data_IF_628317078571
#
_entry.id   IF_628317078571
#
_cell.length_a   1.000
_cell.length_b   1.000
_cell.length_c   1.000
_cell.angle_alpha   90.00
_cell.angle_beta   90.00
_cell.angle_gamma   90.00
#
_symmetry.space_group_name_H-M   'P 1'
#
loop_
_entity.id
_entity.type
_entity.pdbx_description
1 polymer ?
#
# COMPACT_ATOMS: atom_id res chain seq x y z
N UNK A 1 30.07 -10.26 -7.63
CA UNK A 1 30.07 -9.30 -7.28
C UNK A 1 28.72 -8.62 -7.11
N UNK A 2 27.76 -9.13 -6.60
CA UNK A 2 25.78 -8.34 -6.66
C UNK A 2 26.56 -6.41 -6.55
N UNK A 3 25.84 -5.89 -7.21
CA UNK A 3 26.24 -4.63 -7.29
C UNK A 3 25.45 -3.65 -6.44
N UNK A 4 24.38 -4.13 -5.70
CA UNK A 4 23.65 -3.69 -5.05
C UNK A 4 23.62 -3.93 -2.99
N UNK A 5 25.02 -4.62 -3.00
CA UNK A 5 24.77 -5.41 -1.42
C UNK A 5 23.68 -4.82 -0.48
N UNK A 6 23.70 -3.59 -0.54
CA UNK A 6 23.20 -2.66 0.39
C UNK A 6 21.69 -2.78 0.35
N UNK A 7 20.47 -3.21 -0.87
CA UNK A 7 19.32 -3.16 -0.84
C UNK A 7 18.45 -4.01 0.01
N UNK A 8 18.98 -4.93 0.57
CA UNK A 8 18.74 -6.09 1.57
C UNK A 8 19.13 -5.46 2.77
N UNK A 9 20.22 -4.33 2.78
CA UNK A 9 19.87 -3.72 4.37
C UNK A 9 19.23 -2.69 4.46
N UNK A 10 18.51 -2.24 3.36
CA UNK A 10 17.70 -1.42 3.47
C UNK A 10 16.58 -1.49 4.01
N UNK A 11 15.56 -0.67 5.05
CA UNK A 11 14.43 -0.42 5.66
C UNK A 11 13.29 -0.60 4.29
N UNK A 12 12.09 -1.01 5.02
CA UNK A 12 10.92 -1.40 4.24
C UNK A 12 9.93 -0.25 4.41
N UNK A 13 8.90 -0.37 4.02
CA UNK A 13 7.38 0.37 4.59
C UNK A 13 7.08 -0.43 5.07
N UNK A 14 5.66 -0.06 5.97
CA UNK A 14 4.56 -0.66 6.15
C UNK A 14 4.01 -1.59 5.05
N UNK A 15 3.01 -2.21 5.38
CA UNK A 15 1.91 -2.79 4.06
C UNK A 15 0.92 -2.48 4.68
N UNK A 16 -0.04 -2.95 3.99
CA UNK A 16 -1.33 -3.09 4.03
C UNK A 16 -2.45 -4.13 4.05
N UNK A 17 -3.24 -4.28 4.51
CA UNK A 17 -4.45 -4.89 4.51
C UNK A 17 -5.10 -4.45 3.64
N UNK A 18 -6.16 -4.58 2.86
CA UNK A 18 -7.13 -4.30 1.84
C UNK A 18 -8.48 -5.01 2.12
N UNK A 19 -9.72 -4.28 1.65
CA UNK A 19 -10.87 -4.86 1.24
C UNK A 19 -11.74 -4.05 0.04
N UNK A 20 -11.84 -4.92 -0.55
CA UNK A 20 -13.07 -4.20 -1.70
C UNK A 20 -14.49 -5.31 -1.24
N UNK A 21 -14.93 -3.89 -1.33
CA UNK A 21 -16.79 -4.76 -0.56
C UNK A 21 -17.24 -3.82 -1.85
N UNK A 22 -18.48 -4.64 -2.46
CA UNK A 22 -19.41 -4.34 -3.35
C UNK A 22 -20.62 -4.53 -2.69
N UNK A 23 -21.41 -3.24 -1.78
CA UNK A 23 -22.51 -3.53 -1.83
C UNK A 23 -23.79 -3.12 -2.36
N UNK A 24 -24.86 -3.71 -2.09
CA UNK A 24 -26.28 -3.37 -2.63
C UNK A 24 -27.27 -2.61 -1.35
N UNK A 25 -26.28 -1.38 -0.70
CA UNK A 25 -26.96 -0.64 0.01
C UNK A 25 -26.42 0.52 0.00
N UNK A 26 -26.76 2.08 0.19
CA UNK A 26 -25.96 2.96 0.18
C UNK A 26 -26.20 3.82 2.00
N UNK A 27 -24.79 4.39 2.20
CA UNK A 27 -24.49 4.85 3.00
C UNK A 27 -24.32 6.36 3.11
N UNK A 28 -25.23 7.17 3.32
CA UNK A 28 -25.69 8.58 2.94
C UNK A 28 -24.81 9.41 3.47
N UNK A 29 -24.39 9.05 5.35
CA UNK A 29 -23.29 9.63 5.98
C UNK A 29 -21.77 9.36 5.45
N UNK A 30 -21.55 8.45 4.65
CA UNK A 30 -19.91 8.35 4.47
C UNK A 30 -19.47 8.92 3.58
N UNK A 31 -18.60 9.63 3.47
CA UNK A 31 -17.66 10.37 3.00
C UNK A 31 -16.74 9.82 1.70
N UNK A 32 -16.58 10.85 0.57
CA UNK A 32 -15.83 9.95 -0.49
C UNK A 32 -14.29 9.21 0.30
N UNK A 33 -13.79 10.51 0.90
CA UNK A 33 -12.80 9.78 1.91
C UNK A 33 -13.06 9.71 3.42
N UNK A 34 -12.83 8.93 4.23
CA UNK A 34 -13.26 8.99 5.55
C UNK A 34 -11.58 8.23 6.14
N UNK A 35 -11.71 8.72 7.64
CA UNK A 35 -10.10 7.84 8.47
C UNK A 35 -10.76 7.84 9.48
N UNK A 36 -10.90 6.63 9.91
CA UNK A 36 -10.99 6.31 11.77
C UNK A 36 -9.70 6.64 11.92
N UNK A 37 -9.55 7.11 13.50
CA UNK A 37 -7.87 7.17 14.07
C UNK A 37 -8.33 6.66 15.38
N UNK A 38 -7.77 5.82 15.81
CA UNK A 38 -7.13 4.78 16.66
C UNK A 38 -7.74 5.58 18.24
N UNK A 39 -7.29 5.46 19.67
CA UNK A 39 -7.51 5.54 20.77
C UNK A 39 -6.43 6.11 20.77
N UNK A 40 -4.99 5.57 20.27
CA UNK A 40 -4.17 5.99 20.29
C UNK A 40 -3.18 5.59 19.02
N UNK A 41 -2.99 6.89 18.32
CA UNK A 41 -2.21 6.39 17.10
C UNK A 41 -0.79 6.03 16.52
N UNK A 42 -0.15 6.17 18.56
CA UNK A 42 1.25 6.09 18.66
C UNK A 42 1.29 4.68 18.63
N UNK A 43 0.44 3.82 19.38
CA UNK A 43 0.52 2.86 20.40
C UNK A 43 0.23 1.61 18.94
N UNK A 44 -0.51 2.27 18.11
CA UNK A 44 -0.70 1.63 15.97
C UNK A 44 0.57 1.71 15.65
N UNK A 45 1.45 2.49 15.81
CA UNK A 45 2.83 2.91 14.86
C UNK A 45 3.80 2.34 15.77
N UNK A 46 3.74 1.73 17.04
CA UNK A 46 4.93 1.05 17.54
C UNK A 46 4.26 -0.14 17.31
N UNK A 47 2.98 -0.29 17.63
CA UNK A 47 3.19 -2.14 16.53
C UNK A 47 3.44 -2.55 15.45
N UNK A 48 3.23 -1.76 14.26
CA UNK A 48 3.65 -1.67 12.96
C UNK A 48 4.87 -1.79 12.96
N UNK A 49 6.06 -0.70 13.53
CA UNK A 49 7.09 -0.33 12.85
C UNK A 49 7.95 -0.92 13.90
N UNK A 50 7.70 -0.65 15.20
CA UNK A 50 8.34 -1.67 16.46
C UNK A 50 8.40 -3.16 16.59
N UNK A 51 7.22 -3.81 16.85
CA UNK A 51 6.66 -4.72 17.52
C UNK A 51 6.77 -6.02 16.44
N UNK A 52 6.37 -5.34 14.89
CA UNK A 52 5.79 -5.81 13.91
C UNK A 52 4.48 -7.27 14.00
N UNK A 53 3.64 -6.35 14.77
CA UNK A 53 2.39 -6.91 14.93
C UNK A 53 1.12 -6.81 14.55
N UNK A 54 0.15 -6.96 13.46
CA UNK A 54 -1.29 -6.23 13.69
C UNK A 54 -1.39 -5.49 14.70
N UNK A 55 -1.75 -4.55 15.10
CA UNK A 55 -2.58 -3.30 16.02
C UNK A 55 -3.96 -4.08 16.31
N UNK A 56 -4.06 -3.97 17.83
CA UNK A 56 -5.78 -4.42 17.85
C UNK A 56 -6.58 -3.53 17.40
N UNK A 57 -5.93 -2.43 17.98
CA UNK A 57 -6.79 -1.48 17.31
C UNK A 57 -6.44 -0.35 16.49
N UNK A 58 -6.21 -1.02 15.16
CA UNK A 58 -5.62 -0.27 13.71
C UNK A 58 -6.53 1.12 13.25
N UNK A 59 -5.72 2.35 12.73
CA UNK A 59 -6.56 3.25 11.97
C UNK A 59 -6.35 2.33 10.75
N UNK A 60 -7.96 2.86 10.11
CA UNK A 60 -7.84 2.42 8.40
C UNK A 60 -8.75 3.58 8.24
N UNK A 61 -8.38 3.83 6.66
CA UNK A 61 -8.68 4.26 5.85
C UNK A 61 -10.46 3.69 5.04
N UNK A 62 -11.49 4.56 4.97
CA UNK A 62 -12.43 4.25 4.06
C UNK A 62 -12.61 5.14 2.87
N UNK A 63 -12.73 4.59 1.21
CA UNK A 63 -12.87 5.32 0.83
C UNK A 63 -14.04 4.48 -0.66
N UNK A 64 -15.23 5.80 -0.67
CA UNK A 64 -16.56 5.28 -1.07
C UNK A 64 -16.51 6.04 -2.49
N UNK A 65 -16.05 6.09 -3.57
CA UNK A 65 -15.88 6.97 -4.59
C UNK A 65 -17.05 7.22 -5.29
N UNK A 66 -18.16 6.58 -4.88
CA UNK A 66 -19.68 6.45 -5.70
C UNK A 66 -19.60 8.02 -5.23
N UNK A 67 -19.04 8.75 -3.81
CA UNK A 67 -19.84 9.90 -3.79
C UNK A 67 -19.44 10.83 -4.64
N UNK A 68 -18.40 10.57 -5.81
CA UNK A 68 -18.04 11.48 -6.93
C UNK A 68 -18.28 10.71 -7.92
N UNK A 69 -18.50 9.80 -8.54
CA UNK A 69 -18.76 8.70 -9.66
C UNK A 69 -19.91 7.93 -9.06
N UNK A 70 -20.84 8.19 -9.17
CA UNK A 70 -22.31 7.03 -8.91
C UNK A 70 -22.02 6.22 -10.15
N UNK A 71 -21.57 6.18 -11.37
CA UNK A 71 -21.30 5.12 -12.38
C UNK A 71 -20.02 3.51 -11.52
N UNK A 72 -18.95 4.06 -10.80
CA UNK A 72 -18.67 2.99 -9.72
C UNK A 72 -19.68 1.58 -9.57
N UNK A 73 -21.08 1.80 -9.35
CA UNK A 73 -21.45 0.99 -8.66
C UNK A 73 -22.92 0.93 -9.45
N UNK A 74 -23.44 -0.47 -9.55
CA UNK A 74 -25.18 -0.09 -9.70
C UNK A 74 -25.87 0.91 -9.17
N UNK A 75 -27.02 1.32 -9.41
CA UNK A 75 -28.43 2.00 -9.05
C UNK A 75 -28.29 1.39 -7.70
N UNK A 76 -28.16 2.08 -6.41
CA UNK A 76 -29.07 1.90 -5.15
C UNK A 76 -27.48 1.01 -4.43
N UNK A 77 -26.57 0.69 -4.98
CA UNK A 77 -24.91 -0.01 -4.56
C UNK A 77 -23.89 1.34 -4.63
N UNK A 78 -23.06 0.67 -3.58
CA UNK A 78 -22.00 1.58 -3.20
C UNK A 78 -20.75 0.12 -3.40
N UNK A 79 -19.61 1.24 -4.01
CA UNK A 79 -18.06 0.52 -3.91
C UNK A 79 -17.18 0.78 -2.68
N UNK A 80 -17.27 -0.10 -1.91
CA UNK A 80 -16.27 0.55 -0.66
C UNK A 80 -14.87 0.44 -0.93
N UNK A 81 -13.83 0.65 -0.59
CA UNK A 81 -12.69 0.37 -0.37
C UNK A 81 -11.94 0.79 0.92
N UNK A 82 -11.50 -0.41 1.45
CA UNK A 82 -11.03 -0.11 3.52
C UNK A 82 -9.05 -0.52 3.47
N UNK A 83 -8.39 0.52 3.29
CA UNK A 83 -7.18 0.32 3.83
C UNK A 83 -6.69 0.45 5.18
N UNK A 84 -6.26 -0.80 5.79
CA UNK A 84 -5.58 -0.95 7.10
C UNK A 84 -4.27 -0.91 6.73
N UNK A 85 -3.61 -0.20 7.58
CA UNK A 85 -2.17 -0.27 7.98
C UNK A 85 -1.48 -1.51 8.74
N UNK A 86 -0.38 -2.25 8.09
CA UNK A 86 -0.11 -3.70 8.93
C UNK A 86 1.12 -3.29 8.54
N UNK A 87 1.86 -4.37 9.51
CA UNK A 87 3.63 -4.68 8.93
C UNK A 87 4.03 -5.21 8.32
N UNK A 88 4.96 -5.19 7.36
CA UNK A 88 5.65 -5.61 6.39
C UNK A 88 6.31 -6.52 7.43
N UNK A 89 6.89 -8.14 6.12
CA UNK A 89 7.36 -9.14 7.02
C UNK A 89 8.75 -8.31 6.96
N UNK A 90 9.03 -9.04 8.65
CA UNK A 90 10.50 -8.99 9.14
C UNK A 90 10.94 -9.97 9.44
N UNK A 91 12.18 -10.44 8.89
CA UNK A 91 12.80 -11.86 9.23
C UNK A 91 12.46 -11.87 11.42
N UNK A 92 12.45 -12.94 11.75
CA UNK A 92 12.24 -13.23 13.10
C UNK A 92 10.79 -12.85 13.66
N UNK A 93 9.67 -12.16 12.83
CA UNK A 93 8.49 -12.31 12.85
C UNK A 93 7.49 -12.07 12.32
N UNK A 94 7.57 -12.98 11.43
CA UNK A 94 6.95 -13.25 10.35
C UNK A 94 5.07 -13.60 10.62
N UNK A 95 4.48 -12.75 9.97
CA UNK A 95 2.94 -13.28 10.45
C UNK A 95 2.38 -13.98 8.81
N UNK A 96 1.97 -15.42 9.49
CA UNK A 96 0.48 -16.07 8.33
C UNK A 96 -0.47 -15.56 8.34
N UNK A 97 0.07 -14.82 6.87
CA UNK A 97 -1.97 -13.90 6.22
C UNK A 97 -2.74 -15.09 5.80
N UNK A 98 -2.40 -16.62 5.59
CA UNK A 98 -3.33 -17.39 5.27
C UNK A 98 -3.87 -17.87 6.61
N UNK A 99 -3.79 -17.16 7.88
CA UNK A 99 -4.41 -17.87 9.48
C UNK A 99 -5.27 -15.97 9.94
N UNK A 100 -3.70 -14.87 9.45
CA UNK A 100 -3.98 -13.57 10.16
C UNK A 100 -5.11 -12.58 8.89
N UNK A 101 -5.24 -13.06 7.95
CA UNK A 101 -5.68 -12.65 6.93
C UNK A 101 -7.55 -12.34 7.27
N UNK A 102 -7.94 -13.89 7.29
CA UNK A 102 -9.27 -13.95 7.86
C UNK A 102 -9.98 -13.36 8.88
N UNK A 103 -8.83 -13.40 9.50
CA UNK A 103 -9.05 -12.88 11.36
C UNK A 103 -9.43 -11.53 11.18
N UNK A 104 -8.49 -10.39 10.75
CA UNK A 104 -8.21 -9.02 10.53
C UNK A 104 -9.32 -8.89 9.66
N UNK A 105 -9.68 -9.72 8.57
CA UNK A 105 -10.92 -9.30 7.80
C UNK A 105 -12.22 -9.06 8.82
N UNK A 106 -12.44 -10.29 9.08
CA UNK A 106 -13.85 -10.27 10.37
C UNK A 106 -13.97 -9.29 11.29
N UNK A 107 -12.30 -8.75 12.05
CA UNK A 107 -13.03 -7.78 12.88
C UNK A 107 -12.64 -6.43 12.20
N UNK A 108 -12.62 -6.16 11.12
CA UNK A 108 -12.47 -4.96 10.30
C UNK A 108 -14.00 -4.89 9.73
N UNK A 109 -14.47 -5.79 9.12
CA UNK A 109 -15.98 -6.31 9.01
C UNK A 109 -16.98 -5.52 10.15
N UNK A 110 -16.88 -6.00 11.35
CA UNK A 110 -17.29 -5.13 12.67
C UNK A 110 -16.69 -4.26 13.27
N UNK A 111 -15.79 -3.67 12.90
CA UNK A 111 -15.60 -2.07 13.24
C UNK A 111 -16.25 -1.40 12.53
N UNK A 112 -16.16 -1.66 10.71
CA UNK A 112 -16.53 -1.05 9.82
C UNK A 112 -18.23 -0.78 9.90
N UNK A 113 -18.99 -2.10 10.77
CA UNK A 113 -20.66 -1.64 11.29
C UNK A 113 -20.29 -0.54 12.54
N UNK A 114 -19.64 -0.64 13.26
CA UNK A 114 -19.81 0.30 14.52
C UNK A 114 -19.82 1.44 14.13
N UNK A 115 -18.44 1.88 12.99
CA UNK A 115 -17.94 3.29 12.57
C UNK A 115 -19.20 3.66 11.83
N UNK A 116 -19.65 3.23 11.32
CA UNK A 116 -21.26 3.71 11.17
C UNK A 116 -21.84 3.47 9.66
N UNK A 117 -21.40 2.08 9.28
CA UNK A 117 -21.87 1.20 8.26
C UNK A 117 -22.90 0.27 8.83
N UNK A 118 -23.94 0.44 9.34
CA UNK A 118 -24.64 -0.39 10.13
C UNK A 118 -25.46 -1.70 8.83
N UNK A 119 -25.42 -2.60 9.67
CA UNK A 119 -25.60 -4.10 9.09
C UNK A 119 -25.00 -4.11 7.43
N UNK A 120 -23.36 -3.90 7.38
CA UNK A 120 -22.54 -3.98 6.50
C UNK A 120 -22.87 -5.44 5.94
N UNK A 121 -22.18 -6.10 6.79
CA UNK A 121 -22.25 -7.77 6.55
C UNK A 121 -23.40 -7.92 5.77
N UNK A 122 -24.50 -7.77 6.19
CA UNK A 122 -25.48 -8.19 5.61
C UNK A 122 -26.26 -7.79 3.98
N UNK A 123 -25.52 -6.96 3.42
CA UNK A 123 -25.87 -6.12 2.40
C UNK A 123 -23.94 -6.56 1.52
N UNK A 124 -23.50 -6.96 1.49
CA UNK A 124 -21.98 -7.42 0.82
C UNK A 124 -22.38 -8.58 -0.18
N UNK A 125 -22.50 -7.87 -1.60
CA UNK A 125 -22.83 -8.88 -2.57
C UNK A 125 -21.58 -9.43 -3.14
N UNK A 126 -20.04 -9.04 -3.63
CA UNK A 126 -19.31 -9.13 -3.55
C UNK A 126 -17.92 -8.72 -2.39
N UNK A 127 -16.84 -9.54 -2.21
CA UNK A 127 -15.92 -8.86 -1.51
C UNK A 127 -14.60 -9.50 -1.76
N UNK A 128 -13.48 -8.64 -1.46
CA UNK A 128 -11.91 -9.02 -1.89
C UNK A 128 -11.14 -8.49 -1.05
N UNK A 129 -9.82 -9.17 -0.46
CA UNK A 129 -8.91 -9.06 0.73
C UNK A 129 -7.99 -8.83 -0.71
N UNK A 130 -7.02 -8.48 0.20
CA UNK A 130 -5.30 -7.99 -0.75
C UNK A 130 -4.53 -7.90 0.87
N UNK A 131 -3.49 -8.85 0.85
CA UNK A 131 -2.73 -8.84 2.13
C UNK A 131 -1.31 -8.62 1.37
N UNK A 132 -0.54 -8.45 2.93
CA UNK A 132 0.90 -8.92 2.32
C UNK A 132 1.66 -9.75 1.67
N UNK A 133 0.47 -10.89 1.50
CA UNK A 133 1.15 -11.93 0.90
C UNK A 133 0.87 -11.75 -0.70
N UNK A 134 0.14 -11.62 -1.08
CA UNK A 134 -0.82 -10.82 -2.30
C UNK A 134 -0.13 -9.84 -2.94
N UNK A 135 0.48 -9.11 -2.24
CA UNK A 135 1.98 -7.84 -2.40
C UNK A 135 3.02 -8.68 -3.19
N UNK A 136 3.50 -9.38 -2.29
CA UNK A 136 4.43 -10.36 -2.85
C UNK A 136 4.02 -11.08 -4.04
N UNK A 137 3.36 -11.64 -3.97
CA UNK A 137 2.91 -12.76 -5.01
C UNK A 137 2.84 -11.39 -6.55
N UNK A 138 1.89 -10.58 -6.21
CA UNK A 138 1.16 -9.99 -7.62
C UNK A 138 2.28 -8.67 -8.23
N UNK A 139 2.82 -8.33 -6.75
CA UNK A 139 3.98 -7.44 -7.08
C UNK A 139 5.79 -7.58 -7.57
N UNK A 140 5.56 -8.96 -6.47
CA UNK A 140 7.19 -9.05 -6.17
C UNK A 140 7.41 -8.06 -4.96
N UNK A 141 7.00 -7.54 -4.14
CA UNK A 141 7.24 -6.88 -2.91
C UNK A 141 8.15 -7.39 -2.25
N UNK A 142 9.53 -7.22 -1.56
CA UNK A 142 10.33 -8.30 -1.47
C UNK A 142 9.87 -8.59 0.33
N UNK A 143 9.20 -7.81 1.13
CA UNK A 143 8.62 -8.18 2.41
C UNK A 143 7.31 -7.80 2.32
N UNK A 144 6.89 -8.01 1.18
CA UNK A 144 5.12 -7.38 0.98
C UNK A 144 4.49 -5.97 1.37
N UNK A 145 5.57 -5.57 0.87
CA UNK A 145 5.43 -3.53 1.53
C UNK A 145 4.71 -3.05 0.32
N UNK A 146 3.63 -2.48 1.63
CA UNK A 146 2.86 -1.60 0.08
C UNK A 146 3.44 -0.61 -0.42
N UNK A 147 4.18 0.32 0.05
CA UNK A 147 5.09 1.59 -0.17
C UNK A 147 6.11 1.87 -0.71
N UNK A 148 6.80 0.31 -1.26
CA UNK A 148 8.22 0.31 -1.52
C UNK A 148 9.05 0.48 0.00
N UNK A 149 10.55 0.85 -0.33
CA UNK A 149 11.66 1.38 0.70
C UNK A 149 10.82 2.31 1.50
N UNK A 150 10.82 2.52 3.04
CA UNK A 150 11.15 3.46 3.56
C UNK A 150 11.32 4.47 3.72
N UNK A 151 10.89 5.20 4.42
CA UNK A 151 10.57 7.44 4.14
C UNK A 151 11.64 7.35 5.86
N UNK A 152 13.14 6.81 5.77
CA UNK A 152 13.77 7.76 7.20
C UNK A 152 14.50 8.44 6.22
N UNK A 153 15.01 9.40 6.98
CA UNK A 153 16.11 10.17 5.99
C UNK A 153 17.11 10.09 5.10
N UNK A 154 17.61 8.64 5.62
CA UNK A 154 18.83 8.19 4.87
C UNK A 154 18.26 7.72 4.08
N UNK A 155 16.86 7.58 3.64
CA UNK A 155 16.29 6.67 2.49
C UNK A 155 15.16 7.81 1.38
N UNK A 156 15.37 9.06 1.27
CA UNK A 156 14.29 10.10 0.75
C UNK A 156 14.88 10.83 -0.32
N UNK A 157 14.60 11.04 -1.49
CA UNK A 157 15.19 12.60 -2.39
C UNK A 157 16.44 11.65 -2.69
N UNK A 158 17.82 12.37 -3.07
CA UNK A 158 18.88 11.67 -3.19
C UNK A 158 19.33 10.34 -2.50
N UNK A 159 19.27 9.99 -1.43
CA UNK A 159 19.43 8.86 -1.10
C UNK A 159 18.89 7.67 -1.28
N UNK A 160 17.34 8.05 -2.04
CA UNK A 160 16.96 6.70 -2.94
C UNK A 160 17.85 6.07 -3.68
N UNK A 161 17.75 4.57 -3.78
CA UNK A 161 18.30 3.77 -4.99
C UNK A 161 18.23 4.57 -6.62
N UNK A 162 19.43 5.28 -7.22
CA UNK A 162 19.49 5.84 -8.83
C UNK A 162 18.80 5.22 -9.77
N UNK A 163 18.34 5.33 -10.86
CA UNK A 163 17.42 5.20 -11.46
C UNK A 163 18.51 4.45 -12.83
N UNK A 164 19.23 4.18 -12.46
CA UNK A 164 20.82 3.76 -13.55
C UNK A 164 21.77 2.42 -12.63
N UNK A 165 21.76 1.41 -13.13
CA UNK A 165 22.71 0.77 -12.46
C UNK A 165 24.26 1.29 -12.95
N UNK A 166 25.30 0.98 -11.85
CA UNK A 166 26.50 1.62 -11.43
C UNK A 166 27.55 1.01 -12.56
N UNK A 167 27.72 -0.28 -12.77
CA UNK A 167 28.08 -1.32 -13.82
C UNK A 167 28.10 -1.00 -14.72
N UNK A 168 26.08 -1.37 -15.42
CA UNK A 168 25.54 -1.83 -16.05
C UNK A 168 25.15 -0.70 -17.02
N UNK A 169 25.69 -0.11 -17.83
CA UNK A 169 25.24 1.37 -18.54
C UNK A 169 23.90 1.85 -19.23
N UNK A 170 23.69 0.14 -19.71
CA UNK A 170 22.33 0.34 -19.96
C UNK A 170 21.30 -0.50 -19.37
N UNK A 171 21.34 -0.59 -18.24
CA UNK A 171 20.34 -0.84 -17.37
C UNK A 171 19.90 0.07 -16.56
N UNK A 172 18.13 0.11 -16.42
CA UNK A 172 17.77 1.57 -15.51
C UNK A 172 16.88 1.01 -14.83
N UNK A 173 16.37 1.58 -13.48
CA UNK A 173 14.95 1.19 -12.85
C UNK A 173 13.97 2.60 -12.36
N UNK A 174 12.96 2.10 -12.44
CA UNK A 174 11.90 3.12 -12.45
C UNK A 174 11.10 2.35 -11.30
N UNK A 175 10.03 3.57 -10.09
CA UNK A 175 9.02 2.64 -9.73
C UNK A 175 9.67 3.53 -8.15
N UNK A 176 8.71 2.93 -7.21
CA UNK A 176 8.35 3.35 -5.95
C UNK A 176 9.69 3.39 -5.11
N UNK A 177 10.78 2.20 -5.55
CA UNK A 177 11.75 1.85 -4.21
C UNK A 177 12.85 2.62 -4.78
N UNK A 178 12.70 3.33 -6.03
CA UNK A 178 13.96 4.28 -6.66
C UNK A 178 13.65 5.56 -6.73
N UNK A 179 14.59 6.47 -7.15
CA UNK A 179 14.78 8.06 -7.21
C UNK A 179 13.56 8.23 -7.66
N UNK A 180 12.50 9.45 -7.57
CA UNK A 180 12.76 10.06 -6.21
C UNK A 180 11.91 9.57 -5.21
N UNK A 181 11.31 8.38 -5.01
CA UNK A 181 10.61 8.36 -4.01
C UNK A 181 8.75 7.11 -4.68
N UNK A 182 8.25 7.15 -3.27
CA UNK A 182 7.07 6.45 -3.49
C UNK A 182 5.70 7.60 -3.83
N UNK A 183 4.67 6.37 -4.35
CA UNK A 183 3.59 7.56 -4.85
C UNK A 183 3.43 8.01 -6.42
N UNK A 184 2.13 7.84 -6.88
CA UNK A 184 1.82 8.27 -8.19
C UNK A 184 2.70 9.19 -9.06
N UNK A 185 2.50 10.40 -8.22
CA UNK A 185 3.93 11.33 -8.69
C UNK A 185 5.35 11.11 -8.92
N UNK A 186 5.29 10.31 -8.10
CA UNK A 186 7.27 10.64 -7.98
C UNK A 186 7.34 9.09 -9.17
N UNK A 187 6.30 8.25 -8.70
CA UNK A 187 6.59 6.80 -9.93
C UNK A 187 6.54 7.67 -11.49
N UNK A 188 5.95 8.23 -11.88
CA UNK A 188 5.52 9.47 -12.90
C UNK A 188 7.31 9.93 -13.12
N UNK A 189 7.14 10.73 -12.53
CA UNK A 189 8.44 11.61 -12.42
C UNK A 189 9.98 10.05 -12.27
N UNK A 190 9.82 9.91 -11.63
CA UNK A 190 11.11 8.15 -12.01
C UNK A 190 10.81 7.84 -13.02
N UNK A 191 9.88 7.70 -14.12
CA UNK A 191 9.63 7.21 -15.40
C UNK A 191 10.13 8.45 -16.66
N UNK A 192 9.88 9.52 -16.48
CA UNK A 192 10.41 10.79 -16.90
C UNK A 192 11.56 10.87 -17.25
N UNK A 193 12.32 10.64 -15.72
CA UNK A 193 14.11 11.14 -15.85
C UNK A 193 14.56 9.38 -16.32
N UNK A 194 14.09 8.40 -16.57
CA UNK A 194 14.66 7.29 -16.77
C UNK A 194 14.55 7.76 -18.32
N UNK A 195 13.20 8.25 -19.06
CA UNK A 195 13.17 8.09 -20.43
C UNK A 195 14.18 9.35 -20.89
N UNK A 196 14.17 10.22 -20.38
CA UNK A 196 14.82 11.61 -20.90
C UNK A 196 15.92 11.22 -20.73
N UNK A 197 17.12 10.75 -20.02
CA UNK A 197 18.35 9.89 -19.85
C UNK A 197 18.62 8.86 -20.94
N UNK A 198 17.80 7.95 -21.23
CA UNK A 198 17.63 7.02 -22.65
C UNK A 198 18.12 7.60 -23.87
N UNK A 199 17.03 8.57 -24.24
CA UNK A 199 17.02 9.68 -25.31
C UNK A 199 18.33 10.08 -25.31
N UNK A 200 19.01 10.77 -24.31
CA UNK A 200 20.37 11.53 -24.20
C UNK A 200 21.31 10.55 -24.68
N UNK A 201 21.40 9.36 -23.69
CA UNK A 201 22.41 8.42 -23.75
C UNK A 201 22.45 7.91 -25.67
N UNK A 202 21.26 7.68 -25.52
CA UNK A 202 21.12 6.48 -27.50
C UNK A 202 20.56 7.59 -28.40
N UNK A 203 21.07 9.09 -28.52
CA UNK A 203 20.61 10.04 -29.60
C UNK A 203 22.57 9.49 -30.46
N UNK A 204 21.95 9.11 -31.52
CA UNK A 204 22.71 8.82 -32.52
C UNK A 204 23.70 9.91 -32.71
N UNK A 205 24.41 10.33 -32.86
CA UNK A 205 25.55 11.53 -33.11
C UNK A 205 25.64 11.95 -34.64
N UNK A 206 24.42 12.75 -34.84
CA UNK A 206 24.50 12.93 -36.46
C UNK A 206 25.51 13.93 -37.18
#
# INVERSE_FOLDING_TARGET
DEPYPRIARKAFSCSAFLMYLGVNRRYPHLLHHGLAVPASLRATCDDIFRQHRIPDDPAFYVCNPNKTDPSLAPAGSENIYVLVPVPSQTPGYEIDWAVEGPRLETSMLERLEHFGLADLRKHIVTRRTFTPADFTADFSATRGEAFGLAHGIDQVGYFRPHNRHPRYGNLYFVGQSTHPGCGIPMVLISSRLVTERIAEEQAVPG
#
